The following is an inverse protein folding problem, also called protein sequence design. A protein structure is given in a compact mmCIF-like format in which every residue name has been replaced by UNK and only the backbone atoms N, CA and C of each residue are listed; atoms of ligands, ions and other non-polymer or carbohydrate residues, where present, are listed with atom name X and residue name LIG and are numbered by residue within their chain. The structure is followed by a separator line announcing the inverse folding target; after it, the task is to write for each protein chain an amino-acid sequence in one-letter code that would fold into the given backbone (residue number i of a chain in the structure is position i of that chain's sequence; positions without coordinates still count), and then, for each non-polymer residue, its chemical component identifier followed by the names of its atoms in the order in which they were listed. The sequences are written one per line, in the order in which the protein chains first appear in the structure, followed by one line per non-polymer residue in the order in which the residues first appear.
data_IF_565142393468
#
_entry.id   IF_565142393468
#
_cell.length_a   1.000
_cell.length_b   1.000
_cell.length_c   1.000
_cell.angle_alpha   90.00
_cell.angle_beta   90.00
_cell.angle_gamma   90.00
#
_symmetry.space_group_name_H-M   'P 1'
#
loop_
_entity.id
_entity.type
_entity.pdbx_description
1 polymer ?
#
# COMPACT_ATOMS: atom_id res chain seq x y z
N UNK A 1 23.54 23.83 13.69
CA UNK A 1 22.33 23.24 12.48
C UNK A 1 23.46 22.85 11.28
N UNK A 2 23.68 21.89 10.72
CA UNK A 2 24.48 21.42 9.78
C UNK A 2 24.51 21.39 8.48
N UNK A 3 25.92 22.45 8.37
CA UNK A 3 25.58 23.12 6.96
C UNK A 3 25.71 22.93 6.13
N UNK A 4 26.44 21.33 5.72
CA UNK A 4 27.09 20.61 4.68
C UNK A 4 26.14 18.91 4.12
N UNK A 5 25.08 18.78 5.32
CA UNK A 5 24.75 17.94 5.43
C UNK A 5 23.68 17.72 3.97
N UNK A 6 23.18 16.77 3.33
CA UNK A 6 22.22 16.76 1.95
C UNK A 6 21.34 16.50 3.14
N UNK A 7 20.33 17.35 2.98
CA UNK A 7 18.91 17.56 3.78
C UNK A 7 18.31 16.35 3.42
N UNK A 8 17.53 15.74 4.74
CA UNK A 8 16.58 14.76 3.93
C UNK A 8 15.66 14.81 3.24
N UNK A 9 15.41 14.24 2.03
CA UNK A 9 14.24 14.76 1.24
C UNK A 9 13.19 13.68 0.99
N UNK A 10 11.98 14.28 0.47
CA UNK A 10 10.39 13.19 0.50
C UNK A 10 11.30 11.68 -0.30
N UNK A 11 11.93 11.67 -1.36
CA UNK A 11 12.20 10.58 -1.93
C UNK A 11 13.53 9.74 -1.13
N UNK A 12 14.46 10.31 -0.75
CA UNK A 12 15.30 9.97 0.34
C UNK A 12 14.73 8.74 1.27
N UNK A 13 13.93 9.62 2.17
CA UNK A 13 13.11 9.19 3.08
C UNK A 13 12.06 8.13 2.27
N UNK A 14 11.78 7.78 1.63
CA UNK A 14 10.98 7.22 1.03
C UNK A 14 11.36 5.85 0.21
N UNK A 15 12.54 5.74 0.01
CA UNK A 15 13.70 4.46 -0.70
C UNK A 15 14.16 4.02 0.37
N UNK A 16 14.20 4.55 1.71
CA UNK A 16 14.52 4.14 2.92
C UNK A 16 12.90 2.97 3.49
N UNK A 17 12.21 4.01 3.55
CA UNK A 17 11.22 3.27 4.53
C UNK A 17 10.03 2.52 3.52
N UNK A 18 9.84 2.77 2.57
CA UNK A 18 9.01 1.95 1.66
C UNK A 18 9.87 0.25 1.71
N UNK A 19 11.57 -0.35 1.45
CA UNK A 19 11.30 -1.19 1.75
C UNK A 19 11.05 -2.15 2.57
N UNK A 20 11.84 -1.39 3.53
CA UNK A 20 10.78 -1.68 5.45
C UNK A 20 9.62 -1.92 5.39
N UNK A 21 9.16 -1.01 5.15
CA UNK A 21 7.89 -1.09 5.16
C UNK A 21 7.13 -2.80 4.39
N UNK A 22 7.87 -2.84 2.83
CA UNK A 22 6.92 -4.11 2.49
C UNK A 22 7.67 -5.20 3.19
N UNK A 23 8.81 -5.43 3.68
CA UNK A 23 9.50 -6.59 4.24
C UNK A 23 8.59 -6.70 5.65
N UNK A 24 8.58 -5.56 6.36
CA UNK A 24 7.82 -5.96 7.48
C UNK A 24 6.14 -6.21 7.47
N UNK A 25 5.56 -5.71 6.22
CA UNK A 25 3.93 -6.35 5.71
C UNK A 25 4.08 -7.22 5.35
N UNK A 26 4.85 -8.01 4.54
CA UNK A 26 5.07 -9.23 4.23
C UNK A 26 5.39 -10.58 5.50
N UNK A 27 6.37 -9.91 6.18
CA UNK A 27 7.03 -10.51 7.61
C UNK A 27 5.65 -10.99 8.58
N UNK A 28 4.80 -9.52 8.69
CA UNK A 28 3.45 -9.92 9.58
C UNK A 28 2.24 -10.90 8.56
N UNK A 29 2.05 -10.46 7.12
CA UNK A 29 1.43 -11.28 6.62
C UNK A 29 1.84 -12.87 6.72
N UNK A 30 2.64 -13.20 6.87
CA UNK A 30 3.43 -14.80 7.07
C UNK A 30 3.31 -15.07 8.33
N UNK A 31 3.44 -14.08 9.11
CA UNK A 31 3.42 -14.52 10.46
C UNK A 31 2.02 -14.70 11.42
N UNK A 32 0.82 -13.79 10.56
CA UNK A 32 -0.37 -14.31 10.51
C UNK A 32 -1.24 -15.52 10.04
N UNK A 33 -0.13 -15.95 8.58
CA UNK A 33 -0.53 -17.25 8.49
C UNK A 33 -0.19 -18.48 8.74
N UNK A 34 0.88 -17.89 9.18
CA UNK A 34 1.36 -19.38 10.41
C UNK A 34 0.71 -19.73 11.75
N UNK A 35 0.31 -18.34 12.53
CA UNK A 35 0.00 -18.38 14.04
C UNK A 35 -1.63 -18.45 13.70
N UNK A 36 -2.23 -17.87 13.03
CA UNK A 36 -3.82 -17.98 12.84
C UNK A 36 -4.99 -19.21 11.62
N UNK A 37 -3.81 -19.02 10.36
CA UNK A 37 -3.97 -19.73 9.45
C UNK A 37 -3.40 -21.36 9.06
N UNK A 38 -2.68 -21.76 9.53
CA UNK A 38 -1.91 -23.24 10.17
C UNK A 38 -1.48 -23.46 9.16
N UNK A 39 -0.29 -22.52 8.53
CA UNK A 39 0.25 -22.68 7.15
C UNK A 39 1.28 -23.59 6.58
N UNK A 40 1.92 -24.16 8.28
CA UNK A 40 2.78 -25.23 8.74
C UNK A 40 2.43 -26.08 9.71
N UNK A 41 0.71 -26.20 9.97
CA UNK A 41 0.11 -27.21 10.69
C UNK A 41 -1.27 -26.96 9.99
N UNK A 42 -1.45 -27.99 9.00
CA UNK A 42 -2.71 -28.55 8.07
C UNK A 42 -3.64 -29.48 9.01
N UNK A 43 -3.25 -29.92 10.25
CA UNK A 43 -3.82 -30.35 10.96
C UNK A 43 -4.44 -30.28 12.31
N UNK A 44 -4.20 -28.80 12.67
CA UNK A 44 -4.58 -28.05 13.73
C UNK A 44 -6.10 -27.65 13.61
N UNK A 45 -6.63 -27.61 14.91
CA UNK A 45 -8.13 -27.00 14.80
C UNK A 45 -8.36 -25.95 13.93
N UNK A 46 -7.43 -25.37 14.00
CA UNK A 46 -7.29 -23.98 13.58
C UNK A 46 -7.59 -24.18 12.19
N UNK A 47 -6.89 -24.84 11.72
CA UNK A 47 -6.33 -25.09 10.11
C UNK A 47 -7.75 -25.49 9.33
N UNK A 48 -8.14 -26.48 10.15
CA UNK A 48 -9.71 -27.30 9.55
C UNK A 48 -10.90 -26.39 10.05
N UNK A 49 -10.91 -25.09 11.35
CA UNK A 49 -12.09 -24.28 11.32
C UNK A 49 -11.84 -23.00 10.41
N UNK A 50 -11.01 -22.99 9.49
CA UNK A 50 -10.41 -22.36 8.43
C UNK A 50 -10.72 -22.79 7.40
N UNK A 51 -10.98 -23.90 7.35
CA UNK A 51 -11.34 -24.77 5.67
C UNK A 51 -12.70 -24.65 5.66
N UNK A 52 -13.56 -23.54 5.21
CA UNK A 52 -14.88 -23.11 4.85
C UNK A 52 -15.13 -24.27 4.06
N UNK A 53 -14.51 -24.72 3.14
CA UNK A 53 -14.75 -25.98 1.96
C UNK A 53 -15.32 -24.93 0.93
N UNK A 54 -15.48 -25.80 -0.57
CA UNK A 54 -15.97 -25.10 -1.77
C UNK A 54 -17.43 -24.16 -1.75
N UNK A 55 -17.91 -24.11 -0.85
CA UNK A 55 -19.34 -23.86 -0.36
C UNK A 55 -19.06 -22.21 0.24
N UNK A 56 -18.19 -22.33 1.28
CA UNK A 56 -17.92 -21.24 2.32
C UNK A 56 -16.87 -19.87 1.14
N UNK A 57 -16.74 -20.64 0.71
CA UNK A 57 -15.31 -19.95 -0.66
C UNK A 57 -16.52 -19.17 -1.58
N UNK A 58 -17.41 -19.90 -1.91
CA UNK A 58 -18.21 -19.22 -3.10
C UNK A 58 -19.28 -17.83 -1.76
N UNK A 59 -20.07 -18.38 -1.48
CA UNK A 59 -20.58 -17.62 0.06
C UNK A 59 -19.38 -16.24 0.02
N UNK A 60 -18.30 -16.00 0.58
CA UNK A 60 -16.99 -15.48 0.52
C UNK A 60 -17.18 -14.42 -0.73
N UNK A 61 -17.25 -15.00 -1.41
CA UNK A 61 -17.09 -14.61 -3.07
C UNK A 61 -18.20 -13.96 -3.58
N UNK A 62 -19.60 -14.45 -3.08
CA UNK A 62 -20.85 -13.40 -3.19
C UNK A 62 -20.46 -12.49 -2.46
N UNK A 63 -20.22 -12.23 -0.94
CA UNK A 63 -19.96 -11.28 -0.44
C UNK A 63 -19.39 -10.03 -1.11
N UNK A 64 -18.51 -10.42 -0.77
CA UNK A 64 -17.33 -9.39 -1.64
C UNK A 64 -18.08 -8.72 -3.09
N UNK A 65 -18.75 -9.76 -3.79
CA UNK A 65 -19.33 -8.98 -5.00
C UNK A 65 -20.17 -7.70 -4.83
N UNK A 66 -21.10 -8.44 -3.79
CA UNK A 66 -21.93 -7.80 -3.44
C UNK A 66 -21.80 -6.45 -2.74
N UNK A 67 -20.86 -6.36 -1.90
CA UNK A 67 -20.34 -5.40 -1.27
C UNK A 67 -19.27 -4.31 -2.41
N UNK A 68 -18.66 -5.02 -3.56
CA UNK A 68 -18.00 -4.47 -4.38
C UNK A 68 -19.14 -3.81 -5.38
N UNK A 69 -20.61 -4.06 -5.82
CA UNK A 69 -21.57 -3.63 -6.35
C UNK A 69 -22.64 -2.89 -5.91
N UNK A 70 -23.02 -2.55 -4.28
CA UNK A 70 -22.87 -1.53 -3.50
C UNK A 70 -22.54 -0.34 -3.76
N UNK A 71 -20.96 0.01 -3.67
CA UNK A 71 -19.70 0.65 -3.46
C UNK A 71 -20.63 1.58 -4.52
N UNK A 72 -21.23 0.80 -5.83
CA UNK A 72 -21.18 1.94 -7.20
C UNK A 72 -19.99 2.65 -7.81
N UNK A 73 -20.31 3.04 -9.18
CA UNK A 73 -19.37 3.67 -10.10
C UNK A 73 -18.80 4.98 -9.12
N UNK A 74 -17.43 4.61 -9.56
CA UNK A 74 -16.69 6.43 -9.12
C UNK A 74 -17.53 7.40 -9.39
N UNK A 75 -17.45 8.22 -8.71
CA UNK A 75 -18.20 9.31 -9.34
C UNK A 75 -17.19 10.37 -9.67
N UNK A 76 -17.51 11.42 -10.30
CA UNK A 76 -16.85 12.61 -10.83
C UNK A 76 -15.49 13.29 -10.14
N UNK A 77 -16.06 13.46 -8.93
CA UNK A 77 -15.42 14.19 -7.37
C UNK A 77 -14.31 13.43 -6.56
N UNK A 78 -14.75 11.79 -6.78
CA UNK A 78 -13.59 11.30 -6.34
C UNK A 78 -12.91 11.01 -7.64
N UNK A 79 -12.68 10.99 -8.74
CA UNK A 79 -11.96 10.69 -9.96
C UNK A 79 -10.90 11.90 -9.76
N UNK A 80 -11.53 12.92 -9.59
CA UNK A 80 -10.51 14.49 -9.52
C UNK A 80 -9.86 14.77 -8.46
N UNK A 81 -10.14 14.22 -7.40
CA UNK A 81 -9.74 14.28 -6.33
C UNK A 81 -8.40 12.76 -6.31
N UNK A 82 -9.08 12.34 -6.65
CA UNK A 82 -7.45 10.52 -6.93
C UNK A 82 -6.85 11.25 -8.03
N UNK A 83 -6.93 12.05 -8.91
CA UNK A 83 -6.19 12.59 -9.49
C UNK A 83 -5.28 13.90 -8.98
N UNK A 84 -5.44 14.30 -9.02
CA UNK A 84 -5.20 15.70 -7.43
C UNK A 84 -4.78 14.86 -6.44
N UNK A 85 -4.46 14.19 -6.00
CA UNK A 85 -3.61 13.15 -5.27
C UNK A 85 -2.39 12.82 -5.61
N UNK A 86 -2.32 11.69 -7.10
CA UNK A 86 -1.33 11.38 -7.42
C UNK A 86 -0.68 12.78 -8.33
N UNK A 87 -0.78 13.74 -8.65
CA UNK A 87 -0.40 14.53 -8.79
C UNK A 87 0.72 15.47 -7.57
N UNK A 88 -0.28 15.70 -6.26
CA UNK A 88 0.57 16.03 -5.15
C UNK A 88 1.91 15.17 -4.76
N UNK A 89 1.74 13.43 -5.01
CA UNK A 89 2.80 12.92 -4.32
C UNK A 89 3.59 13.41 -5.45
N UNK A 90 3.56 12.80 -6.80
CA UNK A 90 4.38 13.26 -7.88
C UNK A 90 5.38 13.96 -7.90
N UNK A 91 4.59 15.24 -7.48
CA UNK A 91 5.19 16.58 -7.03
C UNK A 91 6.00 16.61 -5.82
N UNK A 92 5.95 16.19 -4.63
CA UNK A 92 6.45 15.79 -3.73
C UNK A 92 8.23 14.54 -4.24
N UNK A 93 7.68 13.93 -5.25
CA UNK A 93 8.12 13.25 -5.39
C UNK A 93 9.48 13.89 -6.23
N UNK A 94 9.05 14.54 -7.29
CA UNK A 94 9.80 15.46 -8.16
C UNK A 94 10.32 16.57 -7.35
N UNK A 95 10.02 16.91 -6.25
CA UNK A 95 10.62 18.25 -5.57
C UNK A 95 12.02 18.42 -5.89
N UNK A 96 12.35 17.67 -5.44
CA UNK A 96 14.32 17.68 -4.72
C UNK A 96 14.62 16.17 -5.12
N UNK A 97 14.60 15.66 -5.99
CA UNK A 97 15.10 13.89 -5.80
C UNK A 97 16.31 13.76 -5.90
N UNK A 98 17.11 14.38 -5.98
CA UNK A 98 18.88 14.66 -5.98
C UNK A 98 19.32 13.89 -7.45
N UNK A 99 18.81 13.77 -8.51
CA UNK A 99 19.24 13.00 -9.57
C UNK A 99 19.19 13.72 -10.60
N UNK A 100 17.68 14.35 -10.52
CA UNK A 100 17.79 15.86 -11.75
C UNK A 100 17.08 16.94 -10.89
N UNK A 101 17.39 18.31 -11.69
CA UNK A 101 16.84 19.68 -11.16
C UNK A 101 15.20 19.49 -10.75
N UNK A 102 14.71 20.05 -9.34
CA UNK A 102 13.74 19.49 -8.99
C UNK A 102 13.02 20.99 -9.98
N UNK A 103 11.38 20.43 -9.93
CA UNK A 103 10.78 21.31 -10.60
C UNK A 103 10.48 22.48 -9.96
N UNK A 104 11.37 22.90 -8.83
CA UNK A 104 11.20 24.27 -8.14
C UNK A 104 11.92 25.50 -9.07
N UNK A 105 13.18 24.89 -9.80
CA UNK A 105 14.24 26.06 -10.04
C UNK A 105 13.67 26.05 -11.14
N UNK A 106 12.68 25.68 -12.15
CA UNK A 106 12.53 26.14 -13.49
C UNK A 106 11.59 26.98 -13.01
N UNK A 107 10.60 27.11 -12.00
CA UNK A 107 9.55 28.53 -11.89
C UNK A 107 10.28 29.47 -11.40
N UNK A 108 11.31 28.96 -10.21
CA UNK A 108 11.85 30.43 -10.13
C UNK A 108 12.97 31.21 -10.37
N UNK A 109 13.94 30.58 -11.56
CA UNK A 109 14.33 31.22 -12.50
C UNK A 109 13.87 32.63 -13.26
#
# INVERSE_FOLDING_TARGET
RFEHSPGINFASWMLYAVPAMLVMGLLTWLWLQIMYMGLFRPNSRDAKAIDIGVQGERVAASVINKRYKELGPITWYESVVGFLFVTVVLLWFFRKPGFMVGWPTYITD
#
